data_IF_538882677485
#
_entry.id   IF_538882677485
#
_cell.length_a   1.000
_cell.length_b   1.000
_cell.length_c   1.000
_cell.angle_alpha   90.00
_cell.angle_beta   90.00
_cell.angle_gamma   90.00
#
_symmetry.space_group_name_H-M   'P 1'
#
loop_
_entity.id
_entity.type
_entity.pdbx_description
1 polymer ?
#
# COMPACT_ATOMS: atom_id res chain seq x y z
N UNK A 1 4.14 1.69 -9.48
CA UNK A 1 4.36 2.57 -7.67
C UNK A 1 3.47 3.56 -7.50
N UNK A 2 2.64 3.81 -6.54
CA UNK A 2 1.74 4.92 -6.51
C UNK A 2 2.42 5.57 -5.26
N UNK A 3 2.93 7.08 -5.04
CA UNK A 3 3.05 7.77 -4.21
C UNK A 3 2.25 8.99 -4.11
N UNK A 4 1.67 9.54 -2.21
CA UNK A 4 1.31 10.39 -2.59
C UNK A 4 2.05 11.04 -0.65
N UNK A 5 2.13 12.74 -1.17
CA UNK A 5 2.39 13.64 0.32
C UNK A 5 1.39 13.82 0.67
N UNK A 6 1.26 13.81 2.19
CA UNK A 6 -0.23 14.95 2.67
C UNK A 6 0.80 15.39 4.17
N UNK A 7 0.72 16.49 4.68
CA UNK A 7 1.03 17.01 5.81
C UNK A 7 2.74 16.34 6.32
N UNK A 8 3.68 16.20 5.42
CA UNK A 8 5.02 15.94 5.11
C UNK A 8 5.26 14.15 5.25
N UNK A 9 3.98 13.61 5.19
CA UNK A 9 3.95 11.99 4.78
C UNK A 9 4.11 11.45 3.91
N UNK A 10 4.86 10.92 3.42
CA UNK A 10 5.14 10.42 2.18
C UNK A 10 4.47 8.70 2.11
N UNK A 11 3.34 8.89 1.58
CA UNK A 11 3.03 6.85 1.45
C UNK A 11 3.25 6.75 0.07
N UNK A 12 4.06 5.51 -0.34
CA UNK A 12 4.31 5.15 -1.63
C UNK A 12 4.26 3.40 -1.46
N UNK A 13 3.30 2.82 -2.65
CA UNK A 13 2.35 1.81 -2.48
C UNK A 13 2.74 1.01 -3.78
N UNK A 14 3.52 -0.25 -3.60
CA UNK A 14 3.97 -1.35 -4.65
C UNK A 14 3.02 -2.66 -4.56
N UNK A 15 1.64 -2.37 -5.71
CA UNK A 15 1.25 -3.50 -5.79
C UNK A 15 2.49 -4.61 -6.59
N UNK A 16 1.51 -6.39 -6.24
CA UNK A 16 2.67 -7.02 -6.69
C UNK A 16 1.41 -8.38 -7.41
N UNK A 17 1.04 -8.61 -8.18
CA UNK A 17 0.27 -9.86 -8.65
C UNK A 17 0.98 -11.13 -8.19
N UNK A 18 0.18 -12.18 -7.35
CA UNK A 18 0.50 -13.32 -6.95
C UNK A 18 0.32 -14.73 -7.97
N UNK A 19 1.18 -14.72 -9.28
CA UNK A 19 0.38 -15.59 -10.37
C UNK A 19 0.46 -16.82 -9.29
N UNK A 20 1.19 -17.67 -8.65
CA UNK A 20 1.25 -18.88 -8.13
C UNK A 20 -0.06 -18.96 -7.09
N UNK A 21 -0.03 -17.80 -6.22
CA UNK A 21 -1.46 -18.44 -5.66
C UNK A 21 -3.15 -18.06 -6.26
N UNK A 22 -2.63 -17.57 -7.52
CA UNK A 22 -4.11 -16.79 -8.20
C UNK A 22 -4.96 -18.11 -9.25
N UNK A 23 -6.09 -18.14 -8.85
CA UNK A 23 -6.41 -19.31 -9.98
C UNK A 23 -7.51 -17.97 -11.17
N UNK A 24 -6.71 -17.49 -11.99
CA UNK A 24 -7.60 -16.81 -13.05
C UNK A 24 -9.12 -17.18 -13.74
N UNK A 25 -8.77 -18.63 -13.79
CA UNK A 25 -10.21 -19.79 -14.51
C UNK A 25 -11.15 -19.76 -13.41
N UNK A 26 -10.73 -19.44 -12.35
CA UNK A 26 -11.80 -19.58 -11.36
C UNK A 26 -12.53 -17.95 -10.70
N UNK A 27 -12.00 -16.78 -11.41
CA UNK A 27 -11.77 -15.57 -10.97
C UNK A 27 -11.38 -15.09 -9.46
N UNK A 28 -10.44 -16.08 -8.95
CA UNK A 28 -9.62 -15.85 -7.85
C UNK A 28 -8.34 -15.12 -8.44
N UNK A 29 -7.86 -13.77 -7.60
CA UNK A 29 -6.57 -13.22 -7.98
C UNK A 29 -6.62 -12.82 -6.24
N UNK A 30 -5.01 -12.83 -6.84
CA UNK A 30 -4.22 -12.55 -5.44
C UNK A 30 -3.13 -11.85 -5.53
N UNK A 31 -2.96 -10.27 -4.74
CA UNK A 31 -2.09 -9.68 -5.17
C UNK A 31 -1.50 -9.31 -3.55
N UNK A 32 -0.11 -9.11 -3.49
CA UNK A 32 0.16 -8.55 -2.69
C UNK A 32 0.60 -7.04 -2.84
N UNK A 33 0.85 -6.27 -2.01
CA UNK A 33 1.28 -4.55 -1.27
C UNK A 33 2.41 -4.66 -0.71
N UNK A 34 3.24 -3.89 -1.44
CA UNK A 34 4.62 -3.10 -0.34
C UNK A 34 4.21 -1.81 -0.08
N UNK A 35 4.34 -1.68 1.39
CA UNK A 35 3.73 0.04 1.44
C UNK A 35 4.90 0.61 2.22
N UNK A 36 5.57 1.62 1.87
CA UNK A 36 7.09 2.76 2.56
C UNK A 36 5.89 3.75 3.24
N UNK A 37 5.95 3.87 4.21
CA UNK A 37 5.75 5.28 4.77
C UNK A 37 6.67 5.91 5.60
N UNK A 38 6.99 7.13 5.33
CA UNK A 38 8.16 8.08 5.29
C UNK A 38 8.00 9.29 6.05
N UNK A 39 8.39 9.60 7.39
CA UNK A 39 7.81 10.86 7.39
C UNK A 39 9.36 11.93 7.22
N UNK A 40 8.76 13.30 6.45
CA UNK A 40 9.46 13.98 5.93
C UNK A 40 9.37 15.00 6.94
N UNK A 41 8.47 15.24 7.84
CA UNK A 41 8.40 16.71 8.85
C UNK A 41 9.47 16.27 9.25
N UNK A 42 9.27 17.08 10.42
CA UNK A 42 9.96 17.39 11.49
C UNK A 42 9.42 16.91 13.05
N UNK A 43 8.47 17.13 12.96
CA UNK A 43 7.96 16.93 13.88
C UNK A 43 8.05 14.67 14.26
N UNK A 44 8.44 14.22 15.27
CA UNK A 44 7.85 12.76 15.67
C UNK A 44 6.51 12.41 15.46
N UNK A 45 6.29 11.58 14.60
CA UNK A 45 4.77 11.08 14.32
C UNK A 45 4.56 9.38 14.66
N UNK A 46 2.82 9.21 15.14
CA UNK A 46 3.23 7.96 15.01
C UNK A 46 1.63 7.70 14.37
N UNK A 47 1.81 6.19 13.43
CA UNK A 47 0.79 5.85 12.59
C UNK A 47 -0.34 5.10 13.81
N UNK A 48 -0.85 5.74 14.00
CA UNK A 48 -2.67 5.23 14.76
C UNK A 48 -3.30 3.87 14.39
N UNK A 49 -3.82 4.53 12.71
CA UNK A 49 -4.94 3.42 12.25
C UNK A 49 -4.75 3.67 10.96
N UNK A 50 -5.27 2.50 10.16
CA UNK A 50 -5.29 2.58 8.73
C UNK A 50 -6.68 1.89 8.15
N UNK A 51 -7.61 2.97 7.07
CA UNK A 51 -8.66 1.81 6.74
C UNK A 51 -8.16 1.73 5.31
N UNK A 52 -8.66 1.02 4.75
CA UNK A 52 -8.65 0.82 3.24
C UNK A 52 -10.47 0.77 2.42
N UNK A 53 -10.51 1.05 1.18
CA UNK A 53 -11.33 1.05 0.53
C UNK A 53 -10.57 0.23 -1.19
N UNK A 54 -11.49 -0.92 -1.38
CA UNK A 54 -10.26 -1.61 -2.31
C UNK A 54 -11.84 -2.20 -3.17
N UNK A 55 -11.45 -1.91 -4.26
CA UNK A 55 -12.93 -1.89 -5.28
C UNK A 55 -12.35 -2.56 -6.81
#
# INVERSE_FOLDING_TARGET
METLITEGIKVSVTPSYQAAYSRPALDRYIFAYHITIENLGTDTVQLLRRHWFIW
#
